data_IF_987627701614
#
_entry.id   IF_987627701614
#
_cell.length_a   1.000
_cell.length_b   1.000
_cell.length_c   1.000
_cell.angle_alpha   90.00
_cell.angle_beta   90.00
_cell.angle_gamma   90.00
#
_symmetry.space_group_name_H-M   'P 1'
#
loop_
_entity.id
_entity.type
_entity.pdbx_description
1 polymer ?
#
# COMPACT_ATOMS: atom_id res chain seq x y z
N UNK A 1 -15.67 -5.36 -8.31
CA UNK A 1 -14.84 -4.21 -7.43
C UNK A 1 -15.01 -3.25 -7.18
N UNK A 2 -15.00 -1.84 -8.16
CA UNK A 2 -15.45 -0.88 -7.94
C UNK A 2 -17.23 -0.43 -6.98
N UNK A 3 -17.93 -1.27 -7.47
CA UNK A 3 -19.38 -1.80 -6.78
C UNK A 3 -18.92 -1.82 -5.10
N UNK A 4 -18.08 -2.41 -4.55
CA UNK A 4 -17.79 -2.34 -3.15
C UNK A 4 -17.21 -1.77 -2.97
N UNK A 5 -16.30 -0.85 -3.18
CA UNK A 5 -15.75 0.23 -3.02
C UNK A 5 -17.18 1.68 -2.57
N UNK A 6 -17.34 1.81 -3.40
CA UNK A 6 -18.50 2.58 -3.83
C UNK A 6 -19.19 2.53 -2.26
N UNK A 7 -19.94 0.92 -2.11
CA UNK A 7 -21.47 0.79 -1.60
C UNK A 7 -20.28 0.89 -0.27
N UNK A 8 -19.34 0.77 0.14
CA UNK A 8 -18.55 0.89 1.50
C UNK A 8 -18.16 2.61 1.93
N UNK A 9 -18.24 3.68 0.83
CA UNK A 9 -17.94 4.69 0.91
C UNK A 9 -19.41 5.36 1.23
N UNK A 10 -20.59 4.84 0.65
CA UNK A 10 -21.89 5.89 0.52
C UNK A 10 -22.19 4.94 2.43
N UNK A 11 -21.83 3.64 2.63
CA UNK A 11 -22.00 3.67 4.20
C UNK A 11 -21.21 4.31 5.14
N UNK A 12 -20.19 5.22 4.63
CA UNK A 12 -18.82 5.58 5.76
C UNK A 12 -17.78 4.58 6.36
N UNK A 13 -18.24 3.42 5.66
CA UNK A 13 -16.90 2.18 5.90
C UNK A 13 -15.77 2.87 5.39
N UNK A 14 -14.47 2.88 6.17
CA UNK A 14 -13.04 2.45 6.11
C UNK A 14 -13.13 1.16 5.44
N UNK A 15 -12.12 1.20 4.03
CA UNK A 15 -11.56 0.50 2.96
C UNK A 15 -9.83 0.59 3.81
N UNK A 16 -9.61 -0.22 4.07
CA UNK A 16 -8.02 -0.94 3.92
C UNK A 16 -7.74 -1.76 2.78
N UNK A 17 -7.11 -1.15 2.06
CA UNK A 17 -6.84 -1.56 0.18
C UNK A 17 -5.85 -2.63 0.44
N UNK A 18 -5.61 -3.73 0.25
CA UNK A 18 -4.29 -4.34 0.30
C UNK A 18 -3.34 -5.12 -0.43
N UNK A 19 -2.31 -5.25 -0.50
CA UNK A 19 -1.65 -6.21 -1.40
C UNK A 19 -0.25 -7.36 -0.86
N UNK A 20 -0.44 -8.59 -1.07
CA UNK A 20 0.24 -9.30 -0.30
C UNK A 20 1.39 -9.86 -1.41
N UNK A 21 2.53 -10.00 -1.15
CA UNK A 21 3.22 -10.85 -1.76
C UNK A 21 4.68 -11.91 -1.07
N UNK A 22 4.03 -13.04 -1.03
CA UNK A 22 4.65 -13.90 0.11
C UNK A 22 5.84 -14.54 -0.21
N UNK A 23 6.02 -13.79 -1.64
CA UNK A 23 7.54 -15.03 -2.37
C UNK A 23 9.53 -13.87 -2.46
N UNK A 24 8.62 -13.11 -2.79
CA UNK A 24 9.30 -11.89 -2.80
C UNK A 24 9.34 -10.24 -1.95
N UNK A 25 10.39 -9.36 -1.47
CA UNK A 25 10.08 -7.84 -1.70
C UNK A 25 10.36 -7.26 -3.55
N UNK A 26 8.98 -6.92 -3.80
CA UNK A 26 9.42 -6.56 -5.16
C UNK A 26 10.12 -4.91 -5.40
N UNK A 27 10.40 -4.23 -6.17
CA UNK A 27 11.30 -3.41 -6.23
C UNK A 27 10.18 -2.25 -5.50
N UNK A 28 11.53 -1.40 -5.22
CA UNK A 28 10.80 0.11 -4.64
C UNK A 28 9.86 1.00 -5.71
N UNK A 29 9.94 0.84 -6.56
CA UNK A 29 9.05 1.56 -7.48
C UNK A 29 7.40 0.79 -7.64
N UNK A 30 7.80 -0.94 -7.62
CA UNK A 30 6.70 -1.80 -7.65
C UNK A 30 5.83 -1.20 -6.07
N UNK A 31 6.50 -1.23 -5.43
CA UNK A 31 5.61 -1.05 -4.17
C UNK A 31 5.29 0.36 -3.79
N UNK A 32 5.78 0.96 -4.17
CA UNK A 32 5.37 2.75 -4.28
C UNK A 32 4.37 3.06 -5.16
N UNK A 33 4.47 2.30 -6.51
CA UNK A 33 3.20 2.75 -7.46
C UNK A 33 1.82 1.56 -6.95
N UNK A 34 2.00 0.47 -6.45
CA UNK A 34 0.94 -0.60 -5.79
C UNK A 34 0.10 0.57 -4.79
N UNK A 35 0.92 1.15 -3.97
CA UNK A 35 0.50 2.31 -2.95
C UNK A 35 -0.10 2.78 -3.40
N UNK A 36 -0.07 3.94 -4.18
CA UNK A 36 -0.36 5.04 -4.33
C UNK A 36 -1.60 4.19 -5.89
N UNK A 37 -2.03 3.23 -6.53
CA UNK A 37 -2.53 2.83 -7.11
C UNK A 37 -4.43 2.58 -6.09
N UNK A 38 -3.50 1.64 -5.04
CA UNK A 38 -4.82 1.87 -3.83
C UNK A 38 -5.20 2.95 -3.52
N UNK A 39 -4.59 3.80 -3.17
CA UNK A 39 -5.04 6.01 -3.21
C UNK A 39 -5.58 5.88 -4.51
N UNK A 40 -5.57 5.80 -5.98
CA UNK A 40 -6.40 6.09 -6.96
C UNK A 40 -7.66 4.93 -6.78
N UNK A 41 -7.77 3.92 -6.25
CA UNK A 41 -8.76 3.34 -6.15
C UNK A 41 -10.03 3.15 -4.84
N UNK A 42 -9.02 4.58 -4.17
CA UNK A 42 -10.38 5.26 -3.07
C UNK A 42 -10.51 4.12 -1.89
N UNK A 43 -9.15 3.75 -2.07
CA UNK A 43 -8.74 2.98 -0.36
C UNK A 43 -8.16 4.27 0.43
N UNK A 44 -9.13 4.38 1.66
CA UNK A 44 -8.99 5.05 2.94
C UNK A 44 -7.37 4.61 3.55
N UNK A 45 -7.25 3.24 3.81
CA UNK A 45 -5.76 3.18 3.85
C UNK A 45 -4.87 1.80 3.16
N UNK A 46 -3.88 2.46 1.99
CA UNK A 46 -3.19 1.46 1.43
C UNK A 46 -2.46 0.77 2.02
N UNK A 47 -2.42 -0.73 2.24
CA UNK A 47 -1.84 -1.67 2.74
C UNK A 47 -0.67 -2.70 1.79
N UNK A 48 0.19 -2.84 2.14
CA UNK A 48 1.34 -4.06 1.46
C UNK A 48 2.03 -4.76 2.60
N UNK A 49 2.16 -5.80 2.43
CA UNK A 49 2.76 -6.92 2.91
C UNK A 49 3.58 -7.85 2.23
N UNK A 50 4.98 -7.52 2.04
CA UNK A 50 6.18 -8.50 1.02
C UNK A 50 6.95 -9.50 2.19
N UNK A 51 7.44 -10.37 1.23
CA UNK A 51 8.57 -11.73 2.45
C UNK A 51 10.13 -10.82 1.24
N UNK A 52 10.82 -10.37 2.67
CA UNK A 52 12.21 -10.22 2.46
C UNK A 52 12.99 -11.39 2.64
N UNK A 53 14.29 -11.39 1.97
CA UNK A 53 15.35 -12.62 1.43
C UNK A 53 16.33 -12.09 2.21
N UNK A 54 16.44 -10.75 1.70
CA UNK A 54 17.48 -10.05 2.57
C UNK A 54 17.44 -9.27 3.29
N UNK A 55 18.64 -8.46 4.24
CA UNK A 55 18.15 -7.29 4.68
C UNK A 55 17.87 -6.53 3.79
N UNK A 56 18.52 -5.74 2.53
CA UNK A 56 18.59 -5.11 1.38
C UNK A 56 17.39 -4.92 0.99
N UNK A 57 15.81 -5.90 1.17
CA UNK A 57 14.96 -6.04 0.63
C UNK A 57 13.82 -5.62 1.97
N UNK A 58 14.41 -5.39 3.04
CA UNK A 58 13.55 -4.30 4.51
C UNK A 58 13.83 -3.43 4.36
N UNK A 59 15.22 -3.20 3.44
CA UNK A 59 15.66 -1.05 3.85
C UNK A 59 14.78 -1.07 1.61
N UNK A 60 14.92 -1.64 1.37
CA UNK A 60 13.79 -1.40 -0.06
C UNK A 60 12.39 -1.05 0.65
N UNK A 61 11.81 -1.95 1.08
CA UNK A 61 10.27 -2.05 2.07
C UNK A 61 10.07 -0.56 2.54
N UNK A 62 11.01 -0.07 3.77
CA UNK A 62 11.27 1.38 4.35
C UNK A 62 11.36 2.42 3.49
N UNK A 63 12.04 2.69 2.29
CA UNK A 63 12.58 3.73 1.58
C UNK A 63 11.14 3.72 0.51
N UNK A 64 10.57 2.54 0.00
CA UNK A 64 9.03 2.91 -0.15
C UNK A 64 7.84 3.47 0.50
N UNK A 65 8.28 3.25 1.75
CA UNK A 65 7.25 3.73 2.73
C UNK A 65 7.47 4.94 3.40
N UNK A 66 8.47 5.18 3.23
CA UNK A 66 9.06 7.01 3.07
C UNK A 66 8.58 7.51 2.26
N UNK A 67 8.87 7.08 0.98
CA UNK A 67 8.61 7.77 -0.38
C UNK A 67 7.11 8.13 -0.41
N UNK A 68 6.24 6.92 0.23
CA UNK A 68 4.95 7.69 -0.63
C UNK A 68 4.34 8.24 0.86
N UNK A 69 4.91 7.96 2.53
CA UNK A 69 4.91 9.17 3.32
C UNK A 69 4.90 10.36 2.69
N UNK A 70 6.14 10.87 1.82
CA UNK A 70 6.76 11.88 2.14
C UNK A 70 5.91 12.76 0.86
N UNK A 71 4.98 11.53 0.08
CA UNK A 71 4.39 12.22 -1.32
C UNK A 71 2.72 12.41 -0.53
N UNK A 72 2.54 11.86 0.28
CA UNK A 72 1.12 12.18 1.15
C UNK A 72 0.97 12.17 2.62
N UNK A 73 1.78 13.13 2.96
CA UNK A 73 2.19 13.62 4.32
C UNK A 73 0.83 13.54 5.56
N UNK A 74 -0.83 13.33 5.31
CA UNK A 74 -1.37 13.30 5.93
C UNK A 74 -2.26 12.03 5.95
N UNK A 75 -1.82 11.03 4.83
CA UNK A 75 -2.24 9.74 4.49
C UNK A 75 -1.64 8.57 5.50
N UNK A 76 -2.78 7.61 6.10
CA UNK A 76 -2.56 6.59 6.74
C UNK A 76 -2.01 5.60 5.73
N UNK A 77 -0.87 5.16 5.76
CA UNK A 77 -0.37 3.41 4.65
C UNK A 77 -0.31 2.29 5.74
N UNK A 78 -0.19 1.28 5.63
CA UNK A 78 0.73 0.15 6.82
C UNK A 78 1.48 -0.74 5.71
N UNK A 79 2.52 -0.68 5.87
CA UNK A 79 3.75 -1.92 5.29
C UNK A 79 4.18 -2.81 6.24
N UNK A 80 4.86 -3.78 5.70
CA UNK A 80 5.37 -4.98 6.25
C UNK A 80 5.77 -5.57 5.74
#
# INVERSE_FOLDING_TARGET
MLKTIEFAKVHGITIIMSNHDFHCTPSREVIVNRLIQMKEFLADVPKIAVMPHTTGDVLTLLEATAEVKALYPSDPIITM
#
